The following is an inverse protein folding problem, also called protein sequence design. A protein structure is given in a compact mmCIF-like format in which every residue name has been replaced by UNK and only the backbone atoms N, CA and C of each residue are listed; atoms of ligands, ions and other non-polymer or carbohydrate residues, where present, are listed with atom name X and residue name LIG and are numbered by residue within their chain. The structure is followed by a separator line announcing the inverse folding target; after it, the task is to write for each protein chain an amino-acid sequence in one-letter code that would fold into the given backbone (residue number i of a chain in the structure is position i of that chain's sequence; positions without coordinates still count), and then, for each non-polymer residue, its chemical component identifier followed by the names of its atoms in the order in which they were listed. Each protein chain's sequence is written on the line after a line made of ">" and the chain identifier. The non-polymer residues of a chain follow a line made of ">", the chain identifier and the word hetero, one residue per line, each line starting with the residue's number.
data_IF_889845661636
#
_entry.id   IF_889845661636
#
_cell.length_a   1.000
_cell.length_b   1.000
_cell.length_c   1.000
_cell.angle_alpha   90.00
_cell.angle_beta   90.00
_cell.angle_gamma   90.00
#
_symmetry.space_group_name_H-M   'P 1'
#
loop_
_entity.id
_entity.type
_entity.pdbx_description
1 polymer ?
#
# COMPACT_ATOMS: atom_id res chain seq x y z
N UNK A 1 -30.79 -12.37 -34.24
CA UNK A 1 -30.42 -10.96 -34.04
C UNK A 1 -30.79 -9.89 -32.65
N UNK A 2 -30.61 -10.58 -31.13
CA UNK A 2 -31.10 -9.32 -30.51
C UNK A 2 -30.08 -9.52 -28.83
N UNK A 3 -28.88 -10.29 -28.70
CA UNK A 3 -28.65 -10.48 -27.70
C UNK A 3 -26.94 -9.94 -28.12
N UNK A 4 -26.53 -9.22 -29.14
CA UNK A 4 -25.47 -8.50 -29.19
C UNK A 4 -24.96 -6.92 -28.52
N UNK A 5 -26.33 -6.01 -28.02
CA UNK A 5 -26.34 -4.81 -28.03
C UNK A 5 -26.56 -4.80 -26.22
N UNK A 6 -26.54 -5.90 -25.64
CA UNK A 6 -26.66 -5.26 -24.27
C UNK A 6 -25.00 -5.28 -23.31
N UNK A 7 -23.97 -6.28 -23.83
CA UNK A 7 -22.81 -6.02 -23.05
C UNK A 7 -21.84 -4.18 -23.21
N UNK A 8 -22.26 -3.82 -24.13
CA UNK A 8 -21.67 -2.62 -25.08
C UNK A 8 -21.40 -1.72 -23.93
N UNK A 9 -22.97 -1.23 -23.25
CA UNK A 9 -22.88 -0.14 -22.44
C UNK A 9 -22.53 -0.08 -21.27
N UNK A 10 -22.64 -1.49 -20.38
CA UNK A 10 -21.78 -0.89 -19.06
C UNK A 10 -20.40 -0.78 -18.97
N UNK A 11 -20.08 -1.24 -19.94
CA UNK A 11 -18.19 -1.45 -20.13
C UNK A 11 -18.07 -0.04 -20.80
N UNK A 12 -18.31 0.62 -21.16
CA UNK A 12 -18.63 2.75 -21.56
C UNK A 12 -18.60 3.12 -20.38
N UNK A 13 -19.46 2.98 -19.51
CA UNK A 13 -20.19 3.87 -17.91
C UNK A 13 -18.81 3.52 -17.28
N UNK A 14 -17.96 2.14 -17.13
CA UNK A 14 -17.07 1.81 -16.13
C UNK A 14 -15.77 2.30 -16.23
N UNK A 15 -15.90 3.10 -17.64
CA UNK A 15 -14.23 3.62 -18.37
C UNK A 15 -14.70 5.32 -18.37
N UNK A 16 -15.99 5.71 -18.07
CA UNK A 16 -16.13 6.98 -17.85
C UNK A 16 -15.44 7.42 -16.51
N UNK A 17 -15.76 6.61 -15.65
CA UNK A 17 -15.14 7.04 -14.23
C UNK A 17 -13.83 6.81 -13.67
N UNK A 18 -12.86 6.60 -14.64
CA UNK A 18 -11.38 6.38 -14.45
C UNK A 18 -10.83 7.64 -14.94
N UNK A 19 -11.36 8.45 -16.14
CA UNK A 19 -10.62 9.38 -16.56
C UNK A 19 -10.82 10.91 -15.37
N UNK A 20 -11.40 11.11 -14.00
CA UNK A 20 -11.17 12.27 -13.73
C UNK A 20 -10.48 13.16 -12.83
N UNK A 21 -9.07 12.65 -12.97
CA UNK A 21 -8.09 13.21 -12.97
C UNK A 21 -6.31 13.43 -13.88
N UNK A 22 -7.02 13.01 -15.14
CA UNK A 22 -5.82 14.08 -16.01
C UNK A 22 -5.76 15.15 -15.85
N UNK A 23 -4.34 15.54 -15.43
CA UNK A 23 -4.14 17.46 -15.90
C UNK A 23 -4.47 17.38 -17.28
N UNK A 24 -5.00 18.12 -17.81
CA UNK A 24 -5.14 18.81 -19.38
C UNK A 24 -3.61 19.12 -19.81
N UNK A 25 -2.62 18.36 -20.58
CA UNK A 25 -1.63 18.85 -21.15
C UNK A 25 -1.99 20.30 -22.13
N UNK A 26 -1.96 21.35 -22.07
CA UNK A 26 -1.95 22.77 -22.97
C UNK A 26 -0.45 22.48 -23.78
N UNK A 27 -0.79 22.30 -25.24
CA UNK A 27 0.61 22.49 -25.89
C UNK A 27 1.26 24.09 -26.31
N UNK A 28 3.27 24.10 -26.55
CA UNK A 28 3.30 24.99 -27.01
C UNK A 28 3.25 26.03 -26.20
N UNK A 29 4.53 26.39 -26.22
CA UNK A 29 5.57 27.50 -26.69
C UNK A 29 6.52 27.78 -25.84
N UNK A 30 8.03 27.33 -25.56
CA UNK A 30 9.11 27.90 -25.90
C UNK A 30 9.85 29.40 -25.07
N UNK A 31 10.47 29.35 -24.05
CA UNK A 31 11.71 30.14 -23.47
C UNK A 31 11.67 30.18 -22.10
N UNK A 32 12.69 29.42 -21.17
CA UNK A 32 13.39 29.88 -20.29
C UNK A 32 13.54 28.58 -19.64
N UNK A 33 15.04 28.20 -19.85
CA UNK A 33 15.47 27.05 -18.95
C UNK A 33 16.14 27.09 -17.23
N UNK A 34 15.29 27.29 -16.40
CA UNK A 34 15.93 26.82 -15.06
C UNK A 34 16.31 25.47 -14.65
N UNK A 35 17.73 25.62 -15.10
CA UNK A 35 18.41 24.54 -13.94
C UNK A 35 18.00 23.14 -13.25
N UNK A 36 18.49 21.86 -13.95
CA UNK A 36 17.80 20.45 -13.29
C UNK A 36 17.78 20.37 -11.76
N UNK A 37 16.12 20.58 -11.29
CA UNK A 37 16.34 19.48 -10.43
C UNK A 37 15.18 18.37 -10.92
N UNK A 38 16.17 16.73 -11.15
CA UNK A 38 15.21 16.32 -12.04
C UNK A 38 14.35 15.54 -10.43
N UNK A 39 12.91 16.23 -10.09
CA UNK A 39 11.99 15.60 -9.69
C UNK A 39 12.06 14.03 -10.40
N UNK A 40 12.47 13.02 -9.59
CA UNK A 40 12.62 11.59 -10.15
C UNK A 40 10.88 10.94 -10.81
N UNK A 41 10.52 10.84 -11.75
CA UNK A 41 9.24 10.73 -12.48
C UNK A 41 8.90 9.41 -11.14
N UNK A 42 7.65 9.48 -10.35
CA UNK A 42 7.10 8.53 -9.59
C UNK A 42 6.96 6.98 -10.15
N UNK A 43 8.03 6.62 -9.78
CA UNK A 43 8.37 4.96 -10.04
C UNK A 43 7.44 3.93 -9.32
N UNK A 44 5.99 3.97 -9.60
CA UNK A 44 5.46 2.86 -9.16
C UNK A 44 5.93 1.16 -8.92
N UNK A 45 5.62 0.27 -7.99
CA UNK A 45 6.08 -0.89 -8.12
C UNK A 45 5.05 -1.12 -9.63
N UNK A 46 6.16 -2.39 -10.45
CA UNK A 46 5.59 -2.28 -12.06
C UNK A 46 5.71 -1.11 -13.04
N UNK A 47 5.81 0.08 -13.05
CA UNK A 47 6.36 1.22 -13.35
C UNK A 47 6.92 0.85 -14.97
N UNK A 48 7.92 0.09 -14.47
CA UNK A 48 8.87 -0.79 -15.91
C UNK A 48 7.67 -1.75 -15.95
N UNK A 49 7.04 -1.62 -16.95
CA UNK A 49 6.14 -2.70 -17.33
C UNK A 49 7.21 -4.29 -17.32
N UNK A 50 6.54 -5.14 -17.62
CA UNK A 50 7.50 -6.57 -18.45
C UNK A 50 7.91 -6.13 -19.68
N UNK A 51 9.11 -5.86 -19.88
CA UNK A 51 9.53 -5.79 -21.60
C UNK A 51 8.65 -5.94 -22.17
N UNK A 52 8.51 -5.09 -23.37
CA UNK A 52 7.83 -6.19 -24.62
C UNK A 52 8.45 -7.48 -25.26
N UNK A 53 9.58 -7.50 -25.14
CA UNK A 53 10.57 -8.47 -25.31
C UNK A 53 10.61 -9.95 -24.17
N UNK A 54 10.39 -9.49 -23.01
CA UNK A 54 10.27 -10.21 -21.91
C UNK A 54 9.42 -11.61 -22.29
N UNK A 55 10.33 -12.69 -21.97
CA UNK A 55 9.39 -13.86 -22.58
C UNK A 55 8.99 -14.42 -23.82
N UNK A 56 9.43 -13.32 -24.51
CA UNK A 56 9.28 -13.45 -26.11
C UNK A 56 10.76 -14.51 -26.70
N UNK A 57 10.06 -15.24 -27.69
CA UNK A 57 11.12 -15.88 -28.64
C UNK A 57 11.59 -15.00 -29.30
N UNK A 58 13.15 -14.60 -29.42
CA UNK A 58 13.60 -13.53 -29.89
C UNK A 58 14.17 -14.52 -31.09
N UNK A 59 14.03 -14.08 -32.19
CA UNK A 59 14.38 -14.38 -33.60
C UNK A 59 15.85 -13.83 -33.62
N UNK A 60 16.76 -15.04 -33.39
CA UNK A 60 18.46 -15.00 -33.06
C UNK A 60 18.98 -14.82 -32.06
N UNK A 61 18.48 -14.40 -30.86
CA UNK A 61 19.33 -14.66 -29.57
C UNK A 61 19.38 -15.71 -28.67
N UNK A 62 20.14 -15.63 -27.92
CA UNK A 62 20.07 -16.52 -26.61
C UNK A 62 18.76 -16.26 -25.82
N UNK A 63 17.73 -17.00 -26.71
CA UNK A 63 16.32 -17.01 -25.84
C UNK A 63 16.25 -18.70 -25.56
N UNK A 64 14.85 -18.91 -24.92
CA UNK A 64 14.71 -20.25 -24.57
C UNK A 64 14.10 -21.72 -25.85
N UNK A 65 14.76 -21.32 -26.53
CA UNK A 65 14.78 -22.13 -27.80
C UNK A 65 14.76 -23.29 -27.60
N UNK A 66 15.74 -23.90 -26.87
CA UNK A 66 16.00 -25.00 -26.25
C UNK A 66 15.14 -25.85 -25.55
N UNK A 67 14.01 -24.91 -25.31
CA UNK A 67 13.44 -25.44 -23.96
C UNK A 67 11.89 -25.57 -24.71
N UNK A 68 11.64 -25.72 -26.15
CA UNK A 68 10.98 -25.70 -26.72
C UNK A 68 9.54 -24.67 -26.57
N UNK A 69 9.91 -23.70 -26.23
CA UNK A 69 8.82 -22.68 -26.16
C UNK A 69 8.38 -22.16 -27.56
N UNK A 70 7.45 -22.15 -27.58
CA UNK A 70 6.12 -22.10 -28.86
C UNK A 70 6.11 -20.43 -28.71
N UNK A 71 6.11 -20.19 -30.27
CA UNK A 71 5.92 -18.46 -31.24
C UNK A 71 5.28 -17.63 -30.38
N UNK A 72 3.92 -18.43 -30.29
CA UNK A 72 2.40 -18.19 -29.57
C UNK A 72 2.93 -18.16 -27.59
N UNK A 73 4.02 -18.40 -27.04
CA UNK A 73 3.59 -18.47 -26.04
C UNK A 73 2.42 -17.41 -24.79
N UNK A 74 3.21 -16.13 -25.74
CA UNK A 74 2.41 -14.62 -24.59
C UNK A 74 0.74 -15.21 -24.51
N UNK A 75 0.12 -15.48 -25.78
CA UNK A 75 -1.35 -15.85 -26.12
C UNK A 75 -1.68 -17.17 -25.10
N UNK A 76 -0.85 -17.89 -24.98
CA UNK A 76 -0.81 -18.87 -24.51
C UNK A 76 -0.89 -18.97 -22.56
N UNK A 77 0.07 -17.76 -21.86
CA UNK A 77 0.33 -17.15 -20.79
C UNK A 77 -1.05 -16.52 -20.49
N UNK A 78 -1.52 -15.53 -21.03
CA UNK A 78 -2.60 -15.07 -20.69
C UNK A 78 -3.91 -15.48 -21.05
N UNK A 79 -4.05 -16.73 -21.48
CA UNK A 79 -5.19 -17.88 -20.96
C UNK A 79 -5.06 -18.48 -20.00
N UNK A 80 -3.48 -18.64 -19.16
CA UNK A 80 -4.13 -19.37 -18.10
C UNK A 80 -4.73 -18.58 -16.81
N UNK A 81 -5.39 -19.20 -16.53
CA UNK A 81 -5.73 -18.55 -14.61
C UNK A 81 -4.59 -18.32 -13.63
N UNK A 82 -4.41 -17.07 -13.03
CA UNK A 82 -4.18 -17.25 -11.68
C UNK A 82 -4.42 -17.75 -10.67
N UNK A 83 -3.42 -18.52 -9.99
CA UNK A 83 -3.68 -19.51 -8.80
C UNK A 83 -4.30 -18.26 -7.43
N UNK A 84 -5.59 -18.84 -7.14
CA UNK A 84 -5.90 -18.18 -6.08
C UNK A 84 -4.23 -18.28 -4.92
N UNK A 85 -4.23 -16.91 -4.08
CA UNK A 85 -3.66 -16.83 -2.88
C UNK A 85 -4.55 -16.33 -1.96
N UNK A 86 -4.27 -14.84 -1.38
CA UNK A 86 -5.26 -14.55 -0.51
C UNK A 86 -6.65 -14.82 -0.39
N UNK A 87 -7.49 -14.32 -1.93
CA UNK A 87 -8.28 -14.45 -1.98
C UNK A 87 -8.75 -15.56 -3.10
N UNK A 88 -9.88 -16.16 -2.64
CA UNK A 88 -10.79 -17.41 -3.30
C UNK A 88 -10.75 -16.70 -5.34
N UNK A 89 -11.02 -17.83 -6.04
CA UNK A 89 -10.96 -17.40 -7.36
C UNK A 89 -12.60 -16.63 -7.75
N UNK A 90 -13.06 -16.57 -6.83
CA UNK A 90 -14.36 -15.89 -7.20
C UNK A 90 -14.41 -14.42 -6.38
N UNK A 91 -13.10 -13.96 -5.44
CA UNK A 91 -13.08 -13.43 -4.56
C UNK A 91 -13.94 -12.96 -3.27
N UNK A 92 -14.75 -13.75 -2.99
CA UNK A 92 -15.67 -13.56 -1.67
C UNK A 92 -15.03 -13.88 -0.66
N UNK A 93 -13.93 -15.16 -0.58
CA UNK A 93 -13.54 -15.93 0.77
C UNK A 93 -12.00 -16.21 0.52
N UNK A 94 -11.36 -15.40 1.98
CA UNK A 94 -9.98 -15.81 1.87
C UNK A 94 -9.82 -17.38 2.32
N UNK A 95 -8.81 -16.91 0.89
CA UNK A 95 -8.19 -19.12 0.52
C UNK A 95 -7.11 -19.25 1.52
N UNK A 96 -6.22 -18.50 2.06
CA UNK A 96 -5.07 -18.52 2.32
C UNK A 96 -5.15 -18.72 4.10
N UNK A 97 -4.63 -19.75 4.81
CA UNK A 97 -4.61 -19.51 6.32
C UNK A 97 -3.62 -18.74 7.24
N UNK A 98 -3.99 -17.31 7.18
CA UNK A 98 -3.24 -16.37 7.80
C UNK A 98 -2.41 -16.75 8.86
N UNK A 99 -0.98 -16.88 8.96
CA UNK A 99 -0.20 -17.45 10.53
C UNK A 99 -0.22 -15.79 11.34
N UNK A 100 0.25 -16.07 12.07
CA UNK A 100 0.13 -14.58 13.26
C UNK A 100 1.39 -13.68 12.91
N UNK A 101 2.30 -14.06 11.78
CA UNK A 101 3.72 -13.92 11.60
C UNK A 101 3.09 -12.56 10.31
N UNK A 102 2.29 -13.33 9.61
CA UNK A 102 2.15 -12.76 8.15
C UNK A 102 0.73 -11.59 8.48
N UNK A 103 0.50 -11.77 9.31
CA UNK A 103 -1.08 -10.63 10.00
C UNK A 103 0.11 -9.55 10.64
N UNK A 104 1.20 -9.61 11.55
CA UNK A 104 1.91 -9.25 12.08
C UNK A 104 3.14 -8.06 11.16
N UNK A 105 3.04 -8.48 9.75
CA UNK A 105 3.82 -7.58 8.74
C UNK A 105 2.46 -7.10 8.78
N UNK A 106 1.17 -7.60 7.94
CA UNK A 106 0.53 -6.71 7.35
C UNK A 106 0.15 -5.54 8.48
N UNK A 107 0.10 -5.59 9.79
CA UNK A 107 -0.24 -4.66 10.86
C UNK A 107 0.90 -3.47 10.25
N UNK A 108 2.09 -3.91 10.35
CA UNK A 108 3.36 -3.46 10.09
C UNK A 108 3.41 -2.41 9.19
N UNK A 109 2.56 -2.57 7.86
CA UNK A 109 2.38 -1.62 6.76
C UNK A 109 1.57 -0.95 6.99
N UNK A 110 0.11 -1.55 7.44
CA UNK A 110 -0.93 -0.78 7.68
C UNK A 110 -0.63 0.84 8.46
N UNK A 111 0.03 0.38 9.72
CA UNK A 111 0.66 1.06 10.75
C UNK A 111 1.20 2.20 10.20
N UNK A 112 2.48 2.06 9.71
CA UNK A 112 3.04 2.70 8.90
C UNK A 112 2.14 3.67 7.71
N UNK A 113 1.06 3.43 6.77
CA UNK A 113 0.41 4.19 6.10
C UNK A 113 -0.43 4.91 7.10
N UNK A 114 -1.26 4.66 8.18
CA UNK A 114 -1.84 5.19 9.10
C UNK A 114 -1.10 6.87 9.66
N UNK A 115 0.09 6.24 9.81
CA UNK A 115 1.20 7.19 10.70
C UNK A 115 1.47 8.40 9.66
N UNK A 116 1.88 7.54 8.35
CA UNK A 116 2.00 8.57 7.38
C UNK A 116 0.85 9.72 6.60
N UNK A 117 0.04 8.93 7.22
CA UNK A 117 -1.55 9.82 6.19
C UNK A 117 -1.70 10.76 7.63
N UNK A 118 -1.35 10.52 8.89
CA UNK A 118 -1.81 11.40 9.88
C UNK A 118 -0.64 12.48 10.14
N UNK A 119 0.67 12.45 9.73
CA UNK A 119 1.68 13.44 9.66
C UNK A 119 1.00 14.21 8.21
N UNK A 120 0.73 13.66 7.33
CA UNK A 120 0.71 14.46 5.98
C UNK A 120 -0.60 15.36 6.25
N UNK A 121 -1.34 14.80 6.99
CA UNK A 121 -3.14 15.04 6.80
C UNK A 121 -2.82 16.41 7.69
N UNK A 122 -1.76 16.50 9.04
CA UNK A 122 -1.36 17.60 9.72
C UNK A 122 -0.74 18.80 9.48
N UNK A 123 0.20 17.80 8.42
CA UNK A 123 1.06 19.20 7.79
C UNK A 123 0.83 19.56 6.55
N UNK A 124 -0.62 19.18 6.06
CA UNK A 124 -1.19 19.89 4.89
C UNK A 124 -2.17 21.05 5.55
N UNK A 125 -2.61 20.68 6.44
CA UNK A 125 -3.58 21.55 7.48
C UNK A 125 -2.91 22.96 7.95
N UNK A 126 -1.99 22.63 8.14
CA UNK A 126 -1.26 23.45 9.07
C UNK A 126 -0.82 24.46 7.73
N UNK A 127 -0.02 23.83 6.68
CA UNK A 127 0.28 24.40 5.48
C UNK A 127 -0.31 25.17 4.58
N UNK A 128 -1.84 24.87 4.97
CA UNK A 128 -2.95 25.84 3.67
C UNK A 128 -3.94 26.78 5.18
N UNK A 129 -4.15 26.22 6.30
CA UNK A 129 -4.83 27.13 6.93
C UNK A 129 -3.71 28.13 8.42
N UNK A 130 -2.44 27.71 8.31
CA UNK A 130 -1.15 28.59 9.19
C UNK A 130 -0.96 27.61 10.31
N UNK A 131 0.10 27.65 10.75
CA UNK A 131 0.65 27.28 12.26
C UNK A 131 -0.43 26.52 13.72
N UNK A 132 -1.60 27.74 13.63
CA UNK A 132 -2.70 27.63 14.85
C UNK A 132 -3.54 26.85 14.29
N UNK A 133 -3.79 26.43 13.14
CA UNK A 133 -5.38 25.41 12.42
C UNK A 133 -4.89 24.13 13.16
N UNK A 134 -3.85 23.64 13.21
CA UNK A 134 -3.82 22.20 13.56
C UNK A 134 -4.16 21.76 15.29
N UNK A 135 -4.08 22.95 15.86
CA UNK A 135 -4.29 23.20 17.35
C UNK A 135 -5.31 23.31 17.38
N UNK A 136 -5.98 24.44 16.84
CA UNK A 136 -7.42 24.44 16.69
C UNK A 136 -8.56 23.75 16.58
N UNK A 137 -8.15 22.57 15.30
CA UNK A 137 -9.27 21.77 14.71
C UNK A 137 -8.84 20.95 16.37
N UNK A 138 -7.46 20.48 17.32
CA UNK A 138 -7.34 19.32 17.66
C UNK A 138 -8.35 19.89 19.18
N UNK A 139 -8.73 21.20 19.46
CA UNK A 139 -9.35 21.44 20.26
C UNK A 139 -10.84 21.63 19.76
N UNK A 140 -11.27 21.82 18.70
CA UNK A 140 -12.52 21.75 18.24
C UNK A 140 -13.06 20.57 18.65
N UNK A 141 -11.63 19.17 17.99
CA UNK A 141 -12.84 17.82 18.24
C UNK A 141 -12.63 17.38 19.64
N UNK A 142 -11.72 18.29 20.56
CA UNK A 142 -11.97 17.65 21.98
C UNK A 142 -13.52 18.53 22.42
N UNK A 143 -13.54 19.78 22.60
CA UNK A 143 -14.95 20.06 22.57
C UNK A 143 -16.21 19.47 21.92
N UNK A 144 -16.35 19.28 20.62
CA UNK A 144 -17.48 18.82 19.81
C UNK A 144 -17.32 17.23 20.49
N UNK A 145 -16.47 16.42 20.37
CA UNK A 145 -16.33 15.19 20.86
C UNK A 145 -15.60 14.32 22.08
N UNK A 146 -16.16 14.73 23.37
CA UNK A 146 -15.40 14.45 24.15
C UNK A 146 -14.81 13.17 24.78
N UNK A 147 -16.00 12.08 24.49
CA UNK A 147 -16.00 10.81 24.75
C UNK A 147 -15.00 10.09 23.17
N UNK A 148 -14.76 10.79 22.70
CA UNK A 148 -13.95 10.15 21.57
C UNK A 148 -12.42 10.29 21.55
N UNK A 149 -11.89 11.38 22.60
CA UNK A 149 -11.00 11.92 22.90
C UNK A 149 -9.83 10.55 23.60
N UNK A 150 -9.92 9.51 23.81
CA UNK A 150 -9.94 8.39 24.30
C UNK A 150 -9.38 7.27 23.48
N UNK A 151 -10.43 6.83 22.44
CA UNK A 151 -10.55 6.10 21.53
C UNK A 151 -9.66 6.58 20.20
N UNK A 152 -9.65 8.32 19.84
CA UNK A 152 -8.94 8.32 18.86
C UNK A 152 -7.16 8.65 19.55
N UNK A 153 -7.07 8.56 20.76
CA UNK A 153 -5.46 8.99 21.35
C UNK A 153 -5.48 6.91 21.22
N UNK A 154 -5.83 6.04 21.21
CA UNK A 154 -5.71 4.68 20.83
C UNK A 154 -5.21 4.61 19.52
N UNK A 155 -6.47 4.99 18.85
CA UNK A 155 -6.10 5.14 17.35
C UNK A 155 -5.05 5.46 16.57
N UNK A 156 -4.36 6.39 17.15
CA UNK A 156 -3.21 6.57 16.69
C UNK A 156 -1.50 6.25 17.91
N UNK A 157 -1.94 6.00 18.83
CA UNK A 157 -0.81 5.79 19.87
C UNK A 157 -0.48 3.94 19.65
N UNK A 158 -1.72 2.96 19.13
CA UNK A 158 -1.10 1.75 18.73
C UNK A 158 -0.38 1.64 17.65
N UNK A 159 -1.06 2.43 16.49
CA UNK A 159 -0.09 2.26 15.28
C UNK A 159 1.35 2.65 15.72
N UNK A 160 1.54 4.11 16.38
CA UNK A 160 2.64 4.64 16.30
C UNK A 160 3.42 3.59 17.53
N UNK A 161 3.36 2.83 18.41
CA UNK A 161 3.77 2.28 19.47
C UNK A 161 4.36 0.59 18.47
N UNK A 162 3.40 -0.35 17.81
CA UNK A 162 3.11 -1.00 17.53
C UNK A 162 4.43 -0.96 15.67
N UNK A 163 4.35 0.15 15.12
CA UNK A 163 5.21 0.08 13.72
C UNK A 163 6.56 0.53 14.88
N UNK A 164 6.77 1.03 15.41
CA UNK A 164 7.95 1.48 15.91
C UNK A 164 8.91 0.16 16.66
N UNK A 165 8.22 -0.59 17.63
CA UNK A 165 8.97 -1.72 17.97
C UNK A 165 9.18 -2.93 16.96
N UNK A 166 7.77 -3.26 16.03
CA UNK A 166 7.85 -3.60 14.79
C UNK A 166 9.28 -3.54 14.16
N UNK A 167 9.26 -2.07 13.92
CA UNK A 167 10.42 -1.89 13.11
C UNK A 167 11.75 -2.42 13.55
N UNK A 168 11.33 -2.07 14.95
CA UNK A 168 13.04 -2.42 15.69
C UNK A 168 13.25 -3.45 15.66
N UNK A 169 12.62 -4.84 15.47
CA UNK A 169 12.21 -6.06 15.27
C UNK A 169 12.84 -6.66 13.82
N UNK A 170 12.11 -5.63 12.90
CA UNK A 170 12.55 -5.62 11.63
C UNK A 170 14.35 -5.76 11.55
N UNK A 171 14.54 -4.46 11.95
CA UNK A 171 15.82 -4.15 11.68
C UNK A 171 16.85 -5.21 12.38
N UNK A 172 16.27 -5.73 13.53
CA UNK A 172 17.33 -6.68 14.09
C UNK A 172 17.36 -8.58 13.32
N UNK A 173 16.26 -8.86 12.67
CA UNK A 173 15.93 -9.92 11.34
C UNK A 173 17.13 -9.29 10.56
N UNK A 174 17.25 -8.39 9.97
CA UNK A 174 17.74 -8.31 8.61
C UNK A 174 19.16 -7.56 9.10
N UNK A 175 19.55 -7.73 10.22
CA UNK A 175 20.76 -6.94 11.13
C UNK A 175 21.59 -8.48 11.12
N UNK A 176 21.09 -9.60 12.25
CA UNK A 176 21.58 -10.73 13.12
C UNK A 176 21.11 -12.05 12.35
N UNK A 177 19.72 -11.85 11.50
CA UNK A 177 19.18 -13.33 10.47
C UNK A 177 18.60 -14.26 12.11
N UNK A 178 19.07 -13.26 13.35
CA UNK A 178 18.31 -14.31 14.21
C UNK A 178 17.01 -14.44 14.37
N UNK A 179 16.12 -15.05 15.07
CA UNK A 179 14.95 -15.45 15.95
C UNK A 179 13.80 -14.95 14.30
N UNK A 180 14.36 -15.50 13.12
CA UNK A 180 13.19 -15.63 11.91
C UNK A 180 12.80 -17.48 11.90
N UNK A 181 13.26 -18.05 12.53
CA UNK A 181 12.41 -19.32 12.78
C UNK A 181 11.14 -19.51 13.48
N UNK A 182 10.13 -20.60 13.03
CA UNK A 182 8.81 -20.13 12.64
C UNK A 182 8.40 -20.33 14.45
N UNK A 183 8.89 -20.65 15.68
CA UNK A 183 8.87 -20.32 16.78
C UNK A 183 8.97 -19.19 17.30
N UNK A 184 10.04 -18.47 17.11
CA UNK A 184 10.72 -17.01 17.59
C UNK A 184 9.75 -16.02 16.51
N UNK A 185 9.32 -16.43 15.51
CA UNK A 185 9.12 -15.44 14.94
C UNK A 185 7.51 -15.46 15.19
N UNK A 186 7.16 -16.45 15.67
CA UNK A 186 5.16 -16.21 16.22
C UNK A 186 5.00 -15.99 17.64
N UNK A 187 6.34 -16.37 18.73
CA UNK A 187 6.41 -15.79 19.63
C UNK A 187 6.48 -14.39 19.71
N UNK A 188 7.43 -13.70 18.91
CA UNK A 188 7.82 -12.18 18.90
C UNK A 188 6.69 -11.12 18.42
N UNK A 189 5.69 -12.13 16.77
CA UNK A 189 4.80 -11.39 16.33
C UNK A 189 3.90 -10.89 17.83
N UNK A 190 3.72 -12.13 18.59
CA UNK A 190 2.34 -12.11 19.55
C UNK A 190 2.53 -11.18 20.92
N UNK A 191 4.24 -11.22 21.29
CA UNK A 191 4.49 -10.22 21.80
C UNK A 191 4.66 -8.94 21.67
N UNK A 192 4.74 -8.70 20.52
CA UNK A 192 4.47 -7.60 19.77
C UNK A 192 3.14 -6.53 19.79
N UNK A 193 2.52 -7.54 19.22
CA UNK A 193 0.85 -7.02 19.44
C UNK A 193 0.64 -7.35 20.63
N UNK A 194 0.96 -7.77 22.03
CA UNK A 194 0.25 -7.76 23.62
C UNK A 194 1.11 -6.37 24.02
N UNK A 195 2.21 -6.02 24.06
CA UNK A 195 3.11 -5.06 24.42
C UNK A 195 2.68 -3.62 23.42
N UNK A 196 2.59 -3.85 22.42
CA UNK A 196 1.96 -2.58 21.55
C UNK A 196 0.31 -2.39 22.31
N UNK A 197 -0.26 -3.53 22.76
CA UNK A 197 -1.50 -2.67 23.32
C UNK A 197 -1.93 -2.10 24.27
N UNK A 198 -0.71 -2.71 25.09
CA UNK A 198 -0.73 -2.23 26.69
C UNK A 198 -0.07 -1.18 27.01
N UNK A 199 0.76 -0.65 25.98
CA UNK A 199 1.89 0.19 25.86
C UNK A 199 0.51 1.76 25.48
N UNK A 200 -0.10 1.24 24.30
CA UNK A 200 -0.83 2.75 23.86
C UNK A 200 -2.08 2.44 24.79
N UNK A 201 -2.77 1.32 25.11
CA UNK A 201 -3.66 1.65 26.27
C UNK A 201 -3.13 2.82 27.85
N UNK A 202 -2.05 2.44 27.98
CA UNK A 202 -1.31 3.02 29.37
C UNK A 202 -1.22 4.66 28.05
N UNK A 203 -0.62 4.72 27.33
CA UNK A 203 -0.64 6.15 26.85
C UNK A 203 -1.70 6.87 27.16
N UNK A 204 -2.24 6.26 25.97
CA UNK A 204 -4.07 6.61 26.12
C UNK A 204 -4.54 6.73 27.38
N UNK A 205 -4.68 6.65 28.39
CA UNK A 205 -5.43 6.80 29.45
C UNK A 205 -4.56 7.77 30.56
N UNK A 206 -3.13 8.25 29.81
CA UNK A 206 -2.58 8.89 30.10
C UNK A 206 -3.25 10.55 29.97
N UNK A 207 -3.81 11.50 31.33
CA UNK A 207 -4.22 12.65 31.18
C UNK A 207 -2.96 13.31 31.52
N UNK A 208 -3.13 14.31 30.78
CA UNK A 208 -2.22 15.79 31.25
C UNK A 208 -2.82 16.99 31.25
#
# INVERSE_FOLDING_TARGET
>A
MQALLRNGGARALANAGRGAFAPAGTSASSLIAPTAGTLGSPRWIGDTGVPENYGQWKDGGPGTGFLGTPKNHRELLEKRPMSPDVLDIDGERVHYKFPAVALSSITNRVTGCVLSGGVAFGGVLSFVGGPETLPAFVEGFKSWLPFMVYPTKLAFGFPFVYHTLGGFRHLYWDKTTEGIDNQSAKASSIALFAASGGISAMIAGWTF
#
